data_IF_598218441873
#
_entry.id   IF_598218441873
#
_cell.length_a   1.000
_cell.length_b   1.000
_cell.length_c   1.000
_cell.angle_alpha   90.00
_cell.angle_beta   90.00
_cell.angle_gamma   90.00
#
_symmetry.space_group_name_H-M   'P 1'
#
loop_
_entity.id
_entity.type
_entity.pdbx_description
1 polymer ?
#
# COMPACT_ATOMS: atom_id res chain seq x y z
N UNK A 1 -29.64 34.88 -45.11
CA UNK A 1 -29.90 34.35 -44.08
C UNK A 1 -28.54 33.62 -43.56
N UNK A 2 -27.77 34.86 -42.46
CA UNK A 2 -26.54 34.10 -42.11
C UNK A 2 -26.77 33.25 -41.14
N UNK A 3 -26.30 32.28 -40.43
CA UNK A 3 -27.17 31.65 -39.13
C UNK A 3 -25.02 31.67 -38.27
N UNK A 4 -25.56 33.24 -37.40
CA UNK A 4 -24.29 33.06 -36.03
C UNK A 4 -24.40 32.00 -35.36
N UNK A 5 -22.87 31.26 -35.22
CA UNK A 5 -22.97 30.14 -33.84
C UNK A 5 -22.28 30.61 -33.06
N UNK A 6 -22.65 30.64 -31.74
CA UNK A 6 -21.83 31.14 -30.34
C UNK A 6 -21.25 29.94 -29.95
N UNK A 7 -19.39 29.94 -30.23
CA UNK A 7 -18.74 29.10 -29.72
C UNK A 7 -18.80 29.97 -27.83
N UNK A 8 -18.79 29.24 -26.93
CA UNK A 8 -19.01 29.22 -25.73
C UNK A 8 -17.55 28.63 -25.30
N UNK A 9 -16.17 29.05 -24.89
CA UNK A 9 -15.49 28.93 -24.20
C UNK A 9 -15.45 28.87 -22.62
N UNK A 10 -16.12 27.76 -22.19
CA UNK A 10 -15.20 27.81 -20.49
C UNK A 10 -13.81 27.82 -20.35
N UNK A 11 -13.77 28.77 -19.41
CA UNK A 11 -12.33 28.46 -18.50
C UNK A 11 -12.61 27.78 -16.96
N UNK A 12 -12.26 26.67 -17.08
CA UNK A 12 -12.51 25.86 -15.79
C UNK A 12 -11.08 26.32 -14.95
N UNK A 13 -10.80 27.42 -14.55
CA UNK A 13 -10.24 27.64 -13.53
C UNK A 13 -10.00 27.03 -12.50
N UNK A 14 -8.94 25.89 -12.80
CA UNK A 14 -8.45 24.82 -11.44
C UNK A 14 -7.88 25.45 -10.56
N UNK A 15 -8.77 26.31 -9.30
CA UNK A 15 -8.46 26.88 -8.09
C UNK A 15 -7.64 25.46 -7.42
N UNK A 16 -6.07 25.66 -7.12
CA UNK A 16 -5.08 25.08 -6.39
C UNK A 16 -5.36 25.46 -5.27
N UNK A 17 -6.17 25.01 -4.21
CA UNK A 17 -6.40 25.06 -2.74
C UNK A 17 -5.55 24.35 -2.10
N UNK A 18 -4.14 24.50 -1.96
CA UNK A 18 -3.42 24.06 -1.14
C UNK A 18 -4.09 23.99 0.42
N UNK A 19 -5.16 22.72 0.40
CA UNK A 19 -5.47 22.10 1.83
C UNK A 19 -4.00 22.12 2.35
N UNK A 20 -3.78 22.52 3.23
CA UNK A 20 -2.59 22.04 4.54
C UNK A 20 -3.00 21.21 5.58
N UNK A 21 -4.37 21.18 5.65
CA UNK A 21 -5.29 20.17 6.19
C UNK A 21 -5.20 18.53 5.64
N UNK A 22 -3.99 17.74 7.08
CA UNK A 22 -3.87 16.96 6.55
C UNK A 22 -5.43 16.03 6.65
N UNK A 23 -6.23 15.69 5.67
CA UNK A 23 -7.39 14.79 5.35
C UNK A 23 -7.07 14.08 4.43
N UNK A 24 -7.16 12.87 4.96
CA UNK A 24 -7.13 11.72 4.97
C UNK A 24 -8.37 11.59 3.76
N UNK A 25 -7.88 10.17 2.63
CA UNK A 25 -8.80 10.17 1.72
C UNK A 25 -9.04 8.91 1.64
N UNK A 26 -10.81 8.70 1.86
CA UNK A 26 -11.10 7.11 2.40
C UNK A 26 -11.48 7.02 1.28
N UNK A 27 -11.70 5.52 1.02
CA UNK A 27 -12.43 4.86 -0.29
C UNK A 27 -12.73 3.76 0.41
N UNK A 28 -14.50 3.44 0.21
CA UNK A 28 -14.83 1.99 1.16
C UNK A 28 -16.36 1.77 0.22
N UNK A 29 -16.23 1.99 -0.73
CA UNK A 29 -17.63 1.17 -1.49
C UNK A 29 -16.73 -0.19 -2.42
N UNK A 30 -16.13 -0.90 -2.55
CA UNK A 30 -15.62 -1.91 -3.39
C UNK A 30 -15.36 -1.34 -4.60
N UNK A 31 -15.10 -0.58 -4.79
CA UNK A 31 -14.93 0.00 -6.03
C UNK A 31 -13.61 -0.24 -6.10
N UNK A 32 -13.14 -0.20 -7.89
CA UNK A 32 -10.94 -0.02 -8.20
C UNK A 32 -11.27 1.34 -9.02
N UNK A 33 -9.92 1.28 -8.08
CA UNK A 33 -8.81 2.69 -8.01
C UNK A 33 -7.96 2.74 -9.08
N UNK A 34 -6.63 3.85 -9.14
CA UNK A 34 -5.82 3.59 -9.77
C UNK A 34 -5.34 5.40 -9.87
N UNK A 35 -4.19 4.90 -9.37
CA UNK A 35 -3.47 6.42 -8.58
C UNK A 35 -1.97 5.81 -9.82
N UNK A 36 -1.67 6.75 -10.74
CA UNK A 36 -0.63 7.23 -12.06
C UNK A 36 -0.79 6.56 -12.97
N UNK A 37 -0.32 6.16 -14.07
CA UNK A 37 -0.59 6.18 -15.56
C UNK A 37 -2.00 6.60 -16.34
N UNK A 38 -1.81 5.61 -17.23
CA UNK A 38 -3.03 6.05 -18.04
C UNK A 38 -4.66 5.86 -17.40
N UNK A 39 -5.79 6.79 -17.68
CA UNK A 39 -6.99 6.26 -17.12
C UNK A 39 -7.64 5.32 -18.22
N UNK A 40 -7.90 4.52 -16.89
CA UNK A 40 -8.17 2.81 -17.40
C UNK A 40 -9.64 3.12 -17.67
N UNK A 41 -10.49 1.62 -17.15
CA UNK A 41 -11.70 1.32 -16.83
C UNK A 41 -12.02 1.74 -15.20
N UNK A 42 -11.05 2.22 -14.56
CA UNK A 42 -10.91 2.20 -13.16
C UNK A 42 -11.33 3.81 -12.62
N UNK A 43 -11.54 3.86 -11.63
CA UNK A 43 -11.87 5.29 -11.28
C UNK A 43 -10.33 6.03 -10.92
N UNK A 44 -9.69 6.80 -11.66
CA UNK A 44 -8.40 7.60 -12.08
C UNK A 44 -8.63 8.64 -11.21
N UNK A 45 -7.24 7.96 -9.82
CA UNK A 45 -7.24 9.52 -8.72
C UNK A 45 -6.54 10.30 -8.96
N UNK A 46 -5.74 10.50 -10.80
CA UNK A 46 -4.38 11.25 -10.56
C UNK A 46 -3.33 10.65 -10.56
N UNK A 47 -2.28 11.26 -10.77
CA UNK A 47 -0.95 11.08 -10.26
C UNK A 47 -0.28 11.50 -8.86
N UNK A 48 -1.05 12.19 -8.32
CA UNK A 48 -0.16 12.51 -6.69
C UNK A 48 -1.66 12.64 -5.47
N UNK A 49 -1.49 11.81 -4.73
CA UNK A 49 -2.50 11.79 -2.98
C UNK A 49 -1.46 12.51 -2.49
N UNK A 50 -1.95 13.51 -1.92
CA UNK A 50 -0.69 14.72 -0.72
C UNK A 50 -1.05 14.44 0.05
N UNK A 51 -1.62 12.57 0.61
CA UNK A 51 -2.13 12.85 2.12
C UNK A 51 -2.18 11.17 2.42
N UNK A 52 -2.71 10.68 3.51
CA UNK A 52 -2.95 9.68 3.59
C UNK A 52 -4.12 9.12 2.80
N UNK A 53 -4.39 7.88 2.46
CA UNK A 53 -4.94 7.12 1.21
C UNK A 53 -5.58 5.55 2.42
N UNK A 54 -7.05 5.34 2.74
CA UNK A 54 -7.56 4.88 3.54
C UNK A 54 -7.99 4.12 2.75
N UNK A 55 -8.13 2.59 2.80
CA UNK A 55 -9.05 1.63 2.08
C UNK A 55 -9.92 0.85 2.90
N UNK A 56 -11.02 0.98 2.71
CA UNK A 56 -12.71 -0.19 3.48
C UNK A 56 -12.49 0.26 4.69
N UNK A 57 -12.34 1.47 5.14
CA UNK A 57 -12.35 1.89 6.57
C UNK A 57 -13.88 1.52 7.29
N UNK A 58 -14.36 0.45 7.92
CA UNK A 58 -14.95 -0.09 8.71
C UNK A 58 -16.75 -0.18 8.53
N UNK A 59 -16.86 -0.43 6.97
CA UNK A 59 -18.05 -0.99 6.77
C UNK A 59 -18.05 -2.56 6.24
N UNK A 60 -18.68 -2.91 7.48
CA UNK A 60 -18.77 -4.72 7.23
C UNK A 60 -20.63 -5.37 6.04
N UNK A 61 -19.63 -5.86 5.17
CA UNK A 61 -20.00 -6.48 4.01
C UNK A 61 -20.19 -5.75 2.48
N UNK A 62 -19.29 -5.01 2.03
CA UNK A 62 -18.58 -4.67 0.87
C UNK A 62 -17.74 -5.68 0.41
N UNK A 63 -17.72 -6.28 -1.18
CA UNK A 63 -16.34 -6.32 -1.50
C UNK A 63 -15.07 -5.48 -1.06
N UNK A 64 -14.26 -6.28 -1.20
CA UNK A 64 -13.05 -5.05 -0.71
C UNK A 64 -12.55 -3.99 -1.93
N UNK A 65 -12.26 -2.69 -1.13
CA UNK A 65 -11.84 -1.62 -2.01
C UNK A 65 -10.72 -2.30 -2.78
N UNK A 66 -10.38 -1.43 -4.07
CA UNK A 66 -9.36 -2.27 -5.04
C UNK A 66 -8.48 -1.14 -5.19
N UNK A 67 -6.94 -1.07 -5.19
CA UNK A 67 -6.32 -0.05 -5.74
C UNK A 67 -4.59 -0.94 -6.71
N UNK A 68 -4.98 -0.08 -7.52
CA UNK A 68 -4.39 -0.39 -8.64
C UNK A 68 -3.32 1.06 -8.45
N UNK A 69 -1.81 0.64 -8.28
CA UNK A 69 -0.69 2.11 -8.02
C UNK A 69 0.01 1.72 -8.94
N UNK A 70 0.42 2.55 -10.15
CA UNK A 70 1.16 2.56 -11.05
C UNK A 70 2.23 3.83 -11.06
N UNK A 71 3.15 3.08 -12.12
CA UNK A 71 3.87 3.94 -12.52
C UNK A 71 3.96 5.71 -12.62
N UNK A 72 4.18 6.16 -11.53
CA UNK A 72 4.03 7.85 -11.61
C UNK A 72 2.81 8.01 -10.68
N UNK A 73 2.54 7.18 -10.13
CA UNK A 73 1.80 7.53 -8.96
C UNK A 73 2.32 7.87 -7.91
N UNK A 74 1.55 8.61 -7.05
CA UNK A 74 2.18 8.77 -5.49
C UNK A 74 1.19 9.29 -4.68
N UNK A 75 1.32 8.19 -3.46
CA UNK A 75 0.80 8.35 -2.13
C UNK A 75 1.88 9.29 -1.10
N UNK A 76 1.58 10.30 -0.72
CA UNK A 76 2.35 11.31 0.00
C UNK A 76 2.92 10.35 1.71
N UNK A 77 1.93 9.85 2.30
CA UNK A 77 2.01 9.49 3.24
C UNK A 77 1.62 8.07 3.25
N UNK A 78 1.01 7.40 4.11
CA UNK A 78 0.44 5.71 4.08
C UNK A 78 -0.26 5.63 3.50
N UNK A 79 -0.43 4.57 2.66
CA UNK A 79 -1.48 3.77 2.23
C UNK A 79 -1.94 2.27 3.48
N UNK A 80 -3.33 2.74 4.12
CA UNK A 80 -4.11 2.24 5.08
C UNK A 80 -4.92 1.28 4.57
N UNK A 81 -4.67 -0.33 5.04
CA UNK A 81 -5.68 -1.18 4.00
C UNK A 81 -6.65 -1.81 5.12
N UNK A 82 -7.57 -2.02 5.29
CA UNK A 82 -8.43 -2.87 5.73
C UNK A 82 -9.51 -3.55 5.23
N UNK A 83 -10.11 -4.75 5.85
CA UNK A 83 -11.77 -5.49 5.34
C UNK A 83 -11.31 -6.03 4.31
N UNK A 84 -10.47 -6.91 3.87
CA UNK A 84 -10.21 -7.33 2.37
C UNK A 84 -9.93 -6.45 1.69
N UNK A 85 -9.75 -5.53 1.52
CA UNK A 85 -9.17 -4.03 0.64
C UNK A 85 -8.14 -5.05 -0.27
N UNK A 86 -7.44 -4.85 -1.59
CA UNK A 86 -6.47 -5.69 -2.36
C UNK A 86 -6.02 -4.18 -2.72
N UNK A 87 -4.84 -4.30 -2.89
CA UNK A 87 -4.17 -3.49 -3.83
C UNK A 87 -2.89 -4.26 -4.78
N UNK A 88 -2.94 -3.66 -5.82
CA UNK A 88 -1.51 -3.94 -6.59
C UNK A 88 -0.61 -2.66 -6.78
N UNK A 89 0.46 -3.04 -6.94
CA UNK A 89 2.11 -2.24 -6.97
C UNK A 89 2.59 -2.63 -8.06
N UNK A 90 2.59 -1.81 -9.27
CA UNK A 90 3.46 -2.17 -10.39
C UNK A 90 4.45 -0.83 -10.32
N UNK A 91 4.42 -0.22 -9.47
CA UNK A 91 4.90 1.17 -9.80
C UNK A 91 4.84 1.87 -8.96
N UNK A 92 5.41 3.58 -8.89
CA UNK A 92 4.68 4.53 -7.96
C UNK A 92 5.53 4.61 -6.42
N UNK A 93 5.08 5.49 -5.91
CA UNK A 93 5.66 5.25 -4.58
C UNK A 93 4.24 5.94 -3.08
N UNK A 94 4.70 5.02 -2.88
CA UNK A 94 4.05 5.18 -0.88
C UNK A 94 5.16 5.86 0.04
N UNK A 95 4.76 7.10 0.35
CA UNK A 95 6.16 8.18 1.28
C UNK A 95 6.66 7.79 2.57
N UNK A 96 5.75 6.82 3.27
CA UNK A 96 5.85 5.85 4.65
C UNK A 96 5.66 4.56 4.58
N UNK A 97 4.78 3.99 4.78
CA UNK A 97 4.19 3.16 4.98
C UNK A 97 3.13 1.83 3.88
N UNK A 98 3.14 0.72 4.19
CA UNK A 98 2.22 0.06 3.89
C UNK A 98 1.64 -0.63 4.99
N UNK A 99 0.14 -0.45 5.41
CA UNK A 99 -0.72 -0.74 6.33
C UNK A 99 -1.59 -1.51 6.36
N UNK A 100 -1.31 -2.95 5.99
CA UNK A 100 -2.22 -4.28 6.18
C UNK A 100 -2.56 -4.36 6.99
N UNK A 101 -4.66 -4.34 7.00
CA UNK A 101 -5.15 -5.16 8.14
C UNK A 101 -6.49 -6.23 8.14
N UNK A 102 -6.65 -7.06 8.35
CA UNK A 102 -7.85 -7.77 8.31
C UNK A 102 -8.14 -7.91 6.84
N UNK A 103 -7.61 -9.34 7.10
CA UNK A 103 -7.80 -10.53 5.33
C UNK A 103 -7.43 -9.62 3.86
N UNK A 104 -6.64 -8.05 4.07
CA UNK A 104 -6.29 -7.92 2.56
C UNK A 104 -4.98 -8.31 2.51
N UNK A 105 -5.31 -7.98 1.22
CA UNK A 105 -3.57 -8.67 0.07
C UNK A 105 -3.17 -7.41 -1.10
N UNK A 106 -1.89 -7.36 -0.55
CA UNK A 106 -1.22 -6.40 -1.39
C UNK A 106 -0.18 -7.25 -2.32
N UNK A 107 -0.19 -6.75 -3.62
CA UNK A 107 0.59 -7.76 -4.51
C UNK A 107 1.73 -6.63 -4.86
N UNK A 108 3.03 -6.70 -4.92
CA UNK A 108 4.02 -5.47 -5.21
C UNK A 108 5.16 -6.13 -6.04
N UNK A 109 5.08 -5.77 -7.40
CA UNK A 109 5.58 -5.84 -8.81
C UNK A 109 6.72 -4.81 -8.86
N UNK A 110 7.02 -3.68 -8.01
CA UNK A 110 7.02 -2.44 -8.78
C UNK A 110 7.21 -1.62 -7.42
N UNK A 111 8.10 -0.20 -7.55
CA UNK A 111 7.49 0.77 -7.02
C UNK A 111 8.46 1.16 -5.45
N UNK A 112 8.12 2.00 -4.96
CA UNK A 112 9.04 2.79 -3.59
C UNK A 112 7.76 2.60 -2.47
N UNK A 113 8.51 1.97 -1.54
CA UNK A 113 7.40 2.17 -0.29
C UNK A 113 8.79 3.28 0.92
N UNK A 114 8.47 4.01 1.50
CA UNK A 114 9.69 5.06 2.03
C UNK A 114 10.24 4.19 3.52
N UNK A 115 9.62 3.64 4.21
CA UNK A 115 10.19 3.26 5.26
C UNK A 115 9.84 1.75 5.76
N UNK A 116 8.49 1.27 5.91
CA UNK A 116 7.90 -0.17 6.35
C UNK A 116 7.04 -0.62 5.73
N UNK A 117 6.59 -1.98 6.05
CA UNK A 117 5.69 -2.92 5.76
C UNK A 117 4.81 -3.43 7.06
N UNK A 118 4.37 -3.32 7.25
CA UNK A 118 2.89 -3.66 8.51
C UNK A 118 2.00 -4.31 7.94
N UNK A 119 2.00 -5.74 8.65
CA UNK A 119 0.78 -6.72 8.26
C UNK A 119 0.50 -7.16 9.67
N UNK A 120 -1.10 -7.02 9.55
CA UNK A 120 -2.06 -7.22 10.88
C UNK A 120 -3.31 -8.16 10.52
N UNK A 121 -4.00 -9.38 11.41
CA UNK A 121 -5.11 -9.70 11.25
C UNK A 121 -5.28 -10.29 9.93
N UNK A 122 -4.20 -11.62 9.58
CA UNK A 122 -4.16 -12.44 8.43
C UNK A 122 -3.93 -11.45 7.16
N UNK A 123 -3.55 -10.42 7.18
CA UNK A 123 -3.24 -9.79 5.94
C UNK A 123 -1.72 -10.20 5.21
N UNK A 124 -2.04 -10.46 4.23
CA UNK A 124 -0.95 -10.75 2.98
C UNK A 124 -0.25 -9.43 2.05
N UNK A 125 1.16 -9.49 2.43
CA UNK A 125 2.35 -8.65 1.05
C UNK A 125 2.78 -9.98 0.35
N UNK A 126 3.06 -9.89 -0.72
CA UNK A 126 3.08 -10.70 -1.94
C UNK A 126 4.21 -9.52 -2.44
N UNK A 127 5.98 -9.78 -2.27
CA UNK A 127 6.44 -9.19 -3.05
C UNK A 127 7.20 -10.59 -4.60
N UNK A 128 6.68 -9.64 -6.02
CA UNK A 128 7.22 -10.17 -6.56
C UNK A 128 8.35 -9.67 -7.24
N UNK A 129 9.72 -10.44 -7.08
CA UNK A 129 11.29 -10.11 -7.56
C UNK A 129 11.98 -11.13 -7.20
N UNK A 130 13.20 -11.06 -7.40
CA UNK A 130 14.60 -11.78 -7.48
C UNK A 130 15.38 -11.72 -6.00
N UNK A 131 16.23 -12.32 -5.74
CA UNK A 131 17.55 -11.70 -4.68
C UNK A 131 17.30 -11.69 -3.25
N UNK A 132 15.90 -11.75 -3.12
CA UNK A 132 15.41 -11.18 -1.60
C UNK A 132 15.89 -11.64 -0.49
N UNK A 133 16.11 -10.91 0.49
CA UNK A 133 16.75 -11.45 1.50
C UNK A 133 16.22 -10.75 3.17
N UNK A 134 16.25 -11.22 4.31
CA UNK A 134 16.07 -11.23 5.71
C UNK A 134 16.83 -10.70 6.68
N UNK A 135 17.27 -9.62 6.90
CA UNK A 135 17.97 -9.65 8.47
C UNK A 135 17.21 -9.41 9.23
N UNK A 136 17.71 -10.13 10.40
CA UNK A 136 16.90 -9.66 11.66
C UNK A 136 18.33 -10.53 12.76
N UNK A 137 18.00 -9.73 13.68
CA UNK A 137 19.14 -9.60 14.63
C UNK A 137 20.67 -9.99 14.33
N UNK A 138 21.12 -8.92 13.48
CA UNK A 138 22.04 -8.94 12.85
C UNK A 138 22.62 -10.12 11.99
N UNK A 139 21.57 -10.83 11.53
CA UNK A 139 21.92 -12.54 10.65
C UNK A 139 21.27 -12.06 9.49
N UNK A 140 21.42 -12.26 8.22
CA UNK A 140 21.66 -12.08 6.85
C UNK A 140 20.41 -13.34 6.38
N UNK A 141 19.66 -13.67 6.01
CA UNK A 141 19.09 -15.02 5.33
C UNK A 141 18.29 -14.87 3.79
N UNK A 142 19.13 -15.75 2.80
CA UNK A 142 18.34 -15.39 1.43
C UNK A 142 16.87 -16.00 1.46
N UNK A 143 15.87 -15.79 0.68
CA UNK A 143 14.73 -16.08 0.46
C UNK A 143 14.70 -17.10 -0.46
N UNK A 144 13.82 -17.74 -0.40
CA UNK A 144 13.73 -18.91 -1.92
C UNK A 144 12.32 -18.30 -1.85
N UNK A 145 11.80 -19.10 -2.88
CA UNK A 145 9.89 -19.20 -3.56
C UNK A 145 9.43 -19.74 -2.68
N UNK A 146 8.32 -18.34 -2.18
CA UNK A 146 7.11 -18.97 -1.71
C UNK A 146 7.59 -18.74 0.30
N UNK A 147 8.83 -18.20 0.15
CA UNK A 147 9.48 -18.28 1.52
C UNK A 147 8.18 -16.78 2.37
N UNK A 148 8.02 -17.44 3.34
CA UNK A 148 7.05 -16.69 4.59
C UNK A 148 8.74 -15.75 5.72
N UNK A 149 8.47 -14.52 4.92
CA UNK A 149 9.30 -13.55 5.74
C UNK A 149 9.64 -13.92 7.57
N UNK A 150 8.42 -14.23 7.92
CA UNK A 150 8.30 -14.17 9.71
C UNK A 150 9.25 -15.52 9.78
N UNK A 151 9.36 -16.35 9.19
CA UNK A 151 9.95 -18.23 9.59
C UNK A 151 11.61 -17.08 9.87
N UNK A 152 12.00 -16.27 9.01
CA UNK A 152 13.29 -15.73 9.01
C UNK A 152 13.67 -14.49 10.41
N UNK A 153 12.72 -13.58 10.87
CA UNK A 153 12.33 -12.70 11.78
C UNK A 153 12.26 -12.91 13.10
N UNK A 154 13.10 -12.03 13.61
CA UNK A 154 13.17 -12.12 15.37
C UNK A 154 11.62 -11.33 15.94
N UNK A 155 11.28 -12.48 16.58
CA UNK A 155 9.81 -12.10 17.65
C UNK A 155 10.11 -11.29 18.69
N UNK A 156 9.82 -10.68 18.44
CA UNK A 156 9.33 -9.03 19.58
C UNK A 156 7.89 -9.65 20.87
N UNK A 157 8.15 -9.75 22.16
CA UNK A 157 7.11 -10.11 23.32
C UNK A 157 7.01 -8.81 23.43
N UNK A 158 5.95 -7.54 23.32
CA UNK A 158 6.06 -6.11 24.59
C UNK A 158 5.37 -5.92 25.54
N UNK A 159 4.65 -6.83 25.28
CA UNK A 159 3.61 -7.07 26.75
C UNK A 159 1.90 -6.53 26.07
N UNK A 160 2.10 -5.89 25.19
CA UNK A 160 0.79 -5.34 24.41
C UNK A 160 0.63 -6.14 23.02
N UNK A 161 1.50 -6.28 22.54
CA UNK A 161 1.48 -7.21 20.77
C UNK A 161 2.84 -7.88 20.25
N UNK A 162 2.64 -9.07 20.24
CA UNK A 162 3.85 -9.75 20.08
C UNK A 162 4.18 -9.69 18.00
N UNK A 163 4.96 -9.16 18.00
CA UNK A 163 5.25 -9.12 16.33
C UNK A 163 6.88 -9.44 15.69
N UNK A 164 6.74 -9.78 14.82
CA UNK A 164 7.91 -10.20 13.92
C UNK A 164 8.96 -9.13 13.37
N UNK A 165 10.13 -9.16 13.85
CA UNK A 165 11.00 -7.49 13.08
C UNK A 165 11.51 -8.01 12.38
N UNK A 166 12.16 -7.26 11.32
CA UNK A 166 13.81 -7.48 10.58
C UNK A 166 13.42 -6.56 9.63
N UNK A 167 14.38 -6.79 8.63
CA UNK A 167 14.50 -5.54 7.73
C UNK A 167 14.35 -6.80 5.95
N UNK A 168 13.72 -6.69 5.25
CA UNK A 168 13.81 -6.90 3.80
C UNK A 168 14.25 -6.49 2.94
N UNK A 169 15.35 -6.67 2.28
CA UNK A 169 16.45 -6.53 1.06
C UNK A 169 16.01 -7.25 0.05
N UNK A 170 16.24 -6.58 -1.26
CA UNK A 170 15.72 -7.24 -2.63
C UNK A 170 15.88 -6.25 -4.11
N UNK A 171 15.47 -6.73 -4.85
CA UNK A 171 15.13 -6.28 -6.25
C UNK A 171 13.66 -6.59 -6.92
N UNK A 172 12.93 -5.62 -6.67
CA UNK A 172 11.45 -6.10 -7.47
C UNK A 172 11.78 -6.35 -8.73
N UNK A 173 10.22 -7.04 -9.58
CA UNK A 173 10.20 -7.26 -11.01
C UNK A 173 10.66 -6.29 -11.94
N UNK A 174 9.97 -4.63 -11.50
CA UNK A 174 10.73 -3.48 -12.23
C UNK A 174 12.10 -3.22 -12.06
N UNK A 175 13.17 -3.73 -11.20
CA UNK A 175 14.44 -3.55 -10.94
C UNK A 175 14.39 -2.64 -9.97
N UNK A 176 13.07 -2.61 -9.26
CA UNK A 176 13.50 -1.53 -7.63
C UNK A 176 14.31 -1.60 -6.73
N UNK A 177 15.06 -1.32 -6.34
CA UNK A 177 15.77 -2.05 -4.38
C UNK A 177 14.74 -1.97 -3.69
N UNK A 178 14.62 -2.86 -3.27
CA UNK A 178 13.84 -2.95 -1.57
C UNK A 178 14.79 -2.94 -0.55
N UNK A 179 14.36 -2.02 0.33
CA UNK A 179 15.35 -1.65 1.62
C UNK A 179 14.53 -1.21 2.65
N UNK A 180 13.59 -2.28 3.63
CA UNK A 180 12.25 -1.84 4.27
C UNK A 180 12.28 -2.66 5.43
N UNK A 181 12.17 -2.05 6.38
CA UNK A 181 11.97 -3.04 7.74
C UNK A 181 10.28 -3.24 7.78
N UNK A 182 10.18 -4.48 8.05
CA UNK A 182 8.87 -4.97 8.57
C UNK A 182 7.84 -5.44 9.74
N UNK A 183 7.34 -5.09 10.31
CA UNK A 183 6.36 -5.60 11.20
C UNK A 183 4.79 -6.79 10.70
N UNK A 184 5.28 -8.04 11.66
CA UNK A 184 4.54 -8.80 11.21
C UNK A 184 3.67 -8.97 12.64
N UNK A 185 2.52 -8.26 13.07
CA UNK A 185 1.54 -8.85 14.36
C UNK A 185 0.71 -10.31 14.36
N UNK A 186 1.25 -10.57 15.05
CA UNK A 186 0.60 -12.37 15.54
C UNK A 186 -0.54 -11.61 16.26
N UNK A 187 -2.04 -12.42 15.36
CA UNK A 187 -2.83 -11.85 15.96
C UNK A 187 -3.94 -13.05 16.29
N UNK A 188 -3.07 -13.82 17.48
CA UNK A 188 -3.40 -13.99 18.53
C UNK A 188 -3.13 -14.14 20.14
N UNK A 189 -3.83 -13.65 21.06
CA UNK A 189 -4.28 -13.18 22.54
C UNK A 189 -2.63 -14.04 22.81
N UNK A 190 -1.99 -13.16 23.27
CA UNK A 190 -0.65 -14.25 24.27
C UNK A 190 -1.47 -15.06 25.54
N UNK A 191 -1.97 -15.80 25.45
CA UNK A 191 -1.54 -16.86 26.11
C UNK A 191 -0.39 -17.74 26.77
N UNK A 192 0.47 -16.42 27.15
CA UNK A 192 2.13 -16.75 28.24
C UNK A 192 1.67 -18.26 28.41
N UNK A 193 3.08 -18.95 27.49
CA UNK A 193 2.73 -20.58 27.94
C UNK A 193 4.51 -20.69 28.87
N UNK A 194 4.23 -20.70 29.69
CA UNK A 194 5.14 -20.70 30.69
C UNK A 194 5.84 -22.28 30.59
#
# INVERSE_FOLDING_TARGET
MLKQAWVVLSCVAFLGLASTAIAAVHYYDGQSYTVGGTAGADIYLGTTINDYLTLDDYLVNTFGTHLNLNAGGSIQYSLVLHNQATVTMTGGSVGYNIHAEEDTTVTMSGGLVGLSFVAQHNAVIYLEGSNFSVTASGVTTALGNVDNVSSYATLIEDGNSDYYFGTITGTLADGTTLDNTFYIYNTGPYYGGT
#
